data_IF_866891310827
#
_entry.id   IF_866891310827
#
_cell.length_a   1.000
_cell.length_b   1.000
_cell.length_c   1.000
_cell.angle_alpha   90.00
_cell.angle_beta   90.00
_cell.angle_gamma   90.00
#
_symmetry.space_group_name_H-M   'P 1'
#
loop_
_entity.id
_entity.type
_entity.pdbx_description
1 polymer ?
#
# COMPACT_ATOMS: atom_id res chain seq x y z
N UNK A 1 -27.09 -49.40 30.84
CA UNK A 1 -25.87 -49.43 29.84
C UNK A 1 -26.06 -47.90 29.52
N UNK A 2 -25.17 -46.90 29.16
CA UNK A 2 -25.22 -46.33 27.95
C UNK A 2 -24.84 -46.96 26.47
N UNK A 3 -25.53 -47.46 25.42
CA UNK A 3 -24.84 -47.62 24.26
C UNK A 3 -23.81 -46.27 23.70
N UNK A 4 -22.53 -46.84 23.68
CA UNK A 4 -21.78 -45.66 23.23
C UNK A 4 -22.15 -45.87 21.34
N UNK A 5 -22.22 -44.84 20.92
CA UNK A 5 -22.68 -45.37 19.28
C UNK A 5 -21.07 -44.94 18.39
N UNK A 6 -20.68 -45.76 17.88
CA UNK A 6 -19.50 -46.20 16.81
C UNK A 6 -19.85 -45.32 16.04
N UNK A 7 -18.62 -44.31 15.62
CA UNK A 7 -18.78 -43.87 14.46
C UNK A 7 -18.61 -44.34 13.22
N UNK A 8 -19.14 -45.25 12.36
CA UNK A 8 -18.66 -45.90 11.27
C UNK A 8 -17.44 -44.75 10.60
N UNK A 9 -16.24 -45.77 10.03
CA UNK A 9 -15.15 -45.28 9.25
C UNK A 9 -15.61 -44.12 8.14
N UNK A 10 -16.87 -44.26 7.59
CA UNK A 10 -17.08 -43.23 6.17
C UNK A 10 -17.90 -42.22 7.51
N UNK A 11 -18.12 -41.95 8.32
CA UNK A 11 -18.58 -40.54 8.89
C UNK A 11 -17.27 -40.22 9.52
N UNK A 12 -16.10 -41.06 9.70
CA UNK A 12 -14.62 -39.87 10.09
C UNK A 12 -14.25 -39.40 8.63
N UNK A 13 -14.03 -40.09 7.84
CA UNK A 13 -13.11 -39.92 6.61
C UNK A 13 -14.52 -38.73 6.12
N UNK A 14 -15.65 -38.72 6.12
CA UNK A 14 -16.57 -37.41 5.72
C UNK A 14 -16.61 -36.07 6.57
N UNK A 15 -16.08 -36.18 7.91
CA UNK A 15 -16.00 -35.17 8.73
C UNK A 15 -14.40 -34.68 8.91
N UNK A 16 -13.65 -35.43 8.67
CA UNK A 16 -12.06 -35.10 8.47
C UNK A 16 -12.18 -34.37 6.88
N UNK A 17 -12.71 -34.43 5.64
CA UNK A 17 -13.05 -33.63 4.28
C UNK A 17 -13.39 -32.88 4.24
N UNK A 18 -14.27 -32.42 5.58
CA UNK A 18 -15.23 -31.38 5.84
C UNK A 18 -14.09 -30.01 6.51
N UNK A 19 -13.56 -30.64 7.75
CA UNK A 19 -12.54 -29.86 8.47
C UNK A 19 -11.32 -29.42 7.46
N UNK A 20 -11.01 -30.47 6.49
CA UNK A 20 -9.87 -29.94 5.58
C UNK A 20 -10.10 -28.96 4.43
N UNK A 21 -11.20 -28.98 3.97
CA UNK A 21 -11.72 -27.90 3.00
C UNK A 21 -12.13 -26.59 3.74
N UNK A 22 -12.72 -26.47 4.60
CA UNK A 22 -12.81 -25.19 5.52
C UNK A 22 -11.25 -24.77 5.52
N UNK A 23 -10.48 -25.13 6.31
CA UNK A 23 -9.33 -24.87 6.68
C UNK A 23 -8.50 -24.38 5.39
N UNK A 24 -8.48 -25.44 4.09
CA UNK A 24 -7.70 -24.97 2.89
C UNK A 24 -8.73 -23.54 2.35
N UNK A 25 -9.63 -23.38 2.69
CA UNK A 25 -10.82 -21.86 1.70
C UNK A 25 -10.07 -21.00 3.28
N UNK A 26 -10.05 -21.20 3.94
CA UNK A 26 -9.70 -20.21 5.25
C UNK A 26 -8.37 -19.94 4.85
N UNK A 27 -6.93 -20.31 4.38
CA UNK A 27 -5.87 -19.65 4.09
C UNK A 27 -5.71 -18.84 2.80
N UNK A 28 -6.47 -19.12 1.70
CA UNK A 28 -6.84 -18.44 0.68
C UNK A 28 -6.84 -17.13 1.22
N UNK A 29 -7.92 -16.71 1.77
CA UNK A 29 -8.20 -15.56 2.36
C UNK A 29 -7.46 -14.72 2.74
N UNK A 30 -6.98 -15.47 3.53
CA UNK A 30 -6.07 -14.67 4.79
C UNK A 30 -4.74 -14.27 3.87
N UNK A 31 -4.05 -14.82 3.30
CA UNK A 31 -2.93 -14.37 2.40
C UNK A 31 -3.66 -13.09 1.99
N UNK A 32 -4.75 -12.63 1.22
CA UNK A 32 -5.27 -11.30 0.43
C UNK A 32 -5.58 -10.54 1.64
N UNK A 33 -6.21 -10.90 2.71
CA UNK A 33 -6.45 -9.96 4.10
C UNK A 33 -5.24 -9.38 4.72
N UNK A 34 -3.92 -10.17 4.87
CA UNK A 34 -2.91 -9.80 5.10
C UNK A 34 -2.51 -8.73 4.39
N UNK A 35 -1.96 -9.09 3.12
CA UNK A 35 -1.63 -8.30 2.05
C UNK A 35 -2.60 -6.60 2.16
N UNK A 36 -3.52 -6.76 1.83
CA UNK A 36 -4.75 -5.41 2.15
C UNK A 36 -4.26 -4.72 3.34
N UNK A 37 -4.13 -5.39 4.56
CA UNK A 37 -3.55 -4.60 5.72
C UNK A 37 -2.41 -3.92 5.88
N UNK A 38 -1.36 -4.27 5.34
CA UNK A 38 0.00 -4.46 5.31
C UNK A 38 -0.03 -3.42 4.27
N UNK A 39 -0.22 -3.14 2.89
CA UNK A 39 -1.05 -2.15 1.67
C UNK A 39 -1.32 -0.88 2.91
N UNK A 40 -2.41 -1.17 3.83
CA UNK A 40 -3.03 0.16 3.96
C UNK A 40 -2.34 0.53 5.21
N UNK A 41 -1.57 -0.09 5.81
CA UNK A 41 -0.38 0.82 6.41
C UNK A 41 1.10 1.28 6.31
N UNK A 42 1.34 0.85 5.28
CA UNK A 42 2.38 1.85 4.14
C UNK A 42 1.69 2.83 3.45
N UNK A 43 0.52 2.99 3.30
CA UNK A 43 -0.23 3.87 2.81
C UNK A 43 -0.19 5.12 3.80
N UNK A 44 -0.73 4.71 5.34
CA UNK A 44 -0.39 5.85 6.36
C UNK A 44 0.75 6.14 6.73
N UNK A 45 1.71 5.18 6.55
CA UNK A 45 3.36 5.64 6.52
C UNK A 45 4.16 6.25 5.68
N UNK A 46 3.19 6.45 4.49
CA UNK A 46 3.48 6.97 3.52
C UNK A 46 3.02 8.60 3.69
N UNK A 47 1.90 8.68 4.25
CA UNK A 47 1.51 10.43 4.44
C UNK A 47 2.10 10.27 5.42
N UNK A 48 2.33 9.71 6.52
CA UNK A 48 3.22 10.28 7.80
C UNK A 48 4.30 11.37 7.45
N UNK A 49 5.12 10.33 6.71
CA UNK A 49 6.83 10.48 6.02
C UNK A 49 6.38 11.75 5.21
N UNK A 50 5.45 11.99 4.29
CA UNK A 50 5.51 12.99 3.77
C UNK A 50 4.84 14.45 4.31
N UNK A 51 3.87 13.99 5.73
CA UNK A 51 4.08 15.26 6.32
C UNK A 51 5.25 15.43 7.09
N UNK A 52 5.83 14.74 7.66
CA UNK A 52 6.96 14.66 8.38
C UNK A 52 8.21 15.78 7.34
N UNK A 53 8.63 15.48 6.41
CA UNK A 53 9.07 15.74 5.29
C UNK A 53 8.30 17.51 5.23
N UNK A 54 7.75 17.86 5.51
CA UNK A 54 6.80 19.09 5.57
C UNK A 54 7.71 20.16 6.66
N UNK A 55 7.45 19.28 8.12
CA UNK A 55 7.50 20.27 9.16
C UNK A 55 8.88 19.95 9.23
N UNK A 56 9.61 18.99 9.06
CA UNK A 56 11.34 18.62 9.05
C UNK A 56 11.94 20.03 7.94
N UNK A 57 11.45 20.47 6.99
CA UNK A 57 11.75 21.59 5.66
C UNK A 57 11.39 23.05 6.78
N UNK A 58 10.24 23.19 6.92
CA UNK A 58 10.27 24.09 7.73
C UNK A 58 10.86 24.57 9.00
N UNK A 59 11.10 23.56 10.12
CA UNK A 59 11.84 23.29 11.43
C UNK A 59 13.04 23.81 10.85
N UNK A 60 13.82 22.88 9.48
CA UNK A 60 15.41 22.98 10.02
C UNK A 60 15.91 23.77 8.95
N UNK A 61 14.89 24.76 8.47
CA UNK A 61 14.73 25.60 7.46
C UNK A 61 15.58 25.05 6.20
N UNK A 62 15.56 23.92 5.68
CA UNK A 62 16.07 23.59 4.78
C UNK A 62 15.25 22.66 3.24
N UNK A 63 15.40 23.19 2.10
CA UNK A 63 14.40 22.15 1.34
C UNK A 63 15.05 20.74 1.42
N UNK A 64 14.01 20.01 1.42
CA UNK A 64 14.12 18.51 1.40
C UNK A 64 13.42 18.20 -0.48
N UNK A 65 13.94 17.32 -0.69
CA UNK A 65 13.59 16.51 -2.07
C UNK A 65 13.26 14.74 -1.58
N UNK A 66 11.47 14.63 -2.52
CA UNK A 66 11.68 13.32 -2.53
C UNK A 66 11.65 13.01 -4.32
N UNK A 67 12.96 12.20 -4.63
CA UNK A 67 13.00 11.72 -6.04
C UNK A 67 12.41 10.44 -6.32
N UNK A 68 11.94 10.19 -7.72
CA UNK A 68 11.45 9.15 -7.95
C UNK A 68 12.40 8.34 -9.65
N UNK A 69 12.89 7.61 -9.21
CA UNK A 69 13.51 7.05 -10.35
C UNK A 69 12.71 6.29 -11.75
N UNK A 70 13.07 5.84 -13.04
CA UNK A 70 12.47 5.42 -14.01
C UNK A 70 11.48 3.97 -13.37
N UNK A 71 11.59 3.25 -12.45
CA UNK A 71 11.47 2.45 -11.79
C UNK A 71 10.38 2.73 -10.73
N UNK A 72 10.22 3.80 -10.42
CA UNK A 72 9.18 4.33 -9.07
C UNK A 72 10.19 4.13 -8.24
N UNK A 73 11.21 3.78 -7.61
CA UNK A 73 11.54 3.95 -6.54
C UNK A 73 12.15 4.84 -6.00
N UNK A 74 11.61 5.31 -4.81
CA UNK A 74 11.46 6.91 -3.97
C UNK A 74 12.92 6.86 -2.81
N UNK A 75 13.21 8.12 -3.35
CA UNK A 75 14.48 8.16 -2.63
C UNK A 75 14.31 9.68 -2.08
N UNK A 76 14.81 10.06 -0.45
CA UNK A 76 14.20 11.41 -0.07
C UNK A 76 16.03 11.68 0.60
N UNK A 77 16.20 12.79 0.18
CA UNK A 77 17.32 13.70 0.92
C UNK A 77 17.43 14.00 2.28
N UNK A 78 16.51 13.66 3.06
CA UNK A 78 16.01 13.73 4.60
C UNK A 78 16.76 12.10 4.80
N UNK A 79 17.67 11.79 6.03
CA UNK A 79 17.91 11.03 6.31
C UNK A 79 17.08 9.83 7.24
N UNK A 80 15.79 9.82 7.15
CA UNK A 80 14.76 9.21 7.99
C UNK A 80 14.64 8.05 7.30
N UNK A 81 15.62 6.98 7.18
CA UNK A 81 15.56 5.41 6.31
C UNK A 81 14.59 4.34 6.89
N UNK A 82 14.25 4.42 8.01
CA UNK A 82 13.70 3.28 8.75
C UNK A 82 12.00 4.12 8.11
N UNK A 83 11.19 4.68 7.99
CA UNK A 83 10.05 4.97 7.50
C UNK A 83 9.83 5.09 5.80
N UNK A 84 10.91 5.45 5.26
CA UNK A 84 11.31 5.23 3.38
C UNK A 84 11.20 3.34 3.54
N UNK A 85 12.08 2.72 4.14
CA UNK A 85 12.25 1.14 4.23
C UNK A 85 10.75 0.95 4.26
N UNK A 86 10.11 0.94 5.59
CA UNK A 86 8.60 0.53 5.57
C UNK A 86 7.55 0.52 4.94
N UNK A 87 7.66 1.89 3.85
CA UNK A 87 6.86 2.21 2.75
C UNK A 87 6.84 1.51 1.60
N UNK A 88 8.22 1.41 1.04
CA UNK A 88 8.69 0.70 0.14
C UNK A 88 8.74 -0.68 -0.25
N UNK A 89 8.28 -1.38 1.07
CA UNK A 89 8.08 -3.00 0.89
C UNK A 89 6.52 -3.54 0.64
N UNK A 90 5.69 -2.74 0.88
CA UNK A 90 3.85 -3.28 0.89
C UNK A 90 3.03 -2.45 0.15
N UNK A 91 3.84 -1.21 -0.82
CA UNK A 91 3.35 -0.71 -1.89
C UNK A 91 3.98 -0.52 -2.95
N UNK A 92 3.44 -0.40 -3.98
CA UNK A 92 4.14 -0.01 -5.45
C UNK A 92 3.56 0.93 -5.46
N UNK A 93 4.44 2.19 -6.22
CA UNK A 93 4.32 3.14 -6.89
C UNK A 93 4.15 3.26 -8.18
N UNK A 94 2.81 3.93 -8.66
CA UNK A 94 2.37 3.44 -9.99
C UNK A 94 2.73 4.41 -11.44
N UNK A 95 2.42 5.84 -10.44
CA UNK A 95 2.66 6.51 -11.28
C UNK A 95 2.72 8.19 -10.30
N UNK A 96 3.67 9.23 -10.79
CA UNK A 96 4.04 10.18 -10.20
C UNK A 96 3.91 12.03 -11.34
N UNK A 97 3.47 12.88 -10.61
CA UNK A 97 3.09 13.94 -11.76
C UNK A 97 4.43 14.43 -11.74
N UNK A 98 5.50 14.26 -10.91
CA UNK A 98 6.51 14.83 -11.34
C UNK A 98 7.77 13.99 -10.66
N UNK A 99 8.78 13.37 -11.47
CA UNK A 99 10.35 13.12 -11.01
C UNK A 99 10.91 13.48 -9.69
N UNK A 100 10.44 14.77 -9.10
CA UNK A 100 10.74 15.10 -7.94
C UNK A 100 9.63 15.90 -7.21
N UNK A 101 9.50 15.53 -5.59
CA UNK A 101 9.13 16.44 -4.96
C UNK A 101 9.74 17.73 -4.26
N UNK A 102 9.61 18.82 -4.33
CA UNK A 102 10.19 19.49 -3.30
C UNK A 102 9.65 20.26 -2.19
N UNK A 103 10.06 20.22 -0.84
CA UNK A 103 9.67 20.99 0.26
C UNK A 103 10.38 21.62 0.77
N UNK A 104 9.68 22.67 0.24
CA UNK A 104 10.26 23.97 0.70
C UNK A 104 10.93 24.45 2.39
N UNK A 105 11.56 25.32 2.62
CA UNK A 105 11.99 25.55 3.95
C UNK A 105 10.57 26.79 4.77
N UNK A 106 9.48 27.11 3.43
CA UNK A 106 8.86 27.91 4.60
C UNK A 106 7.20 26.52 4.98
N UNK A 107 7.72 25.24 4.46
CA UNK A 107 6.88 24.15 4.90
C UNK A 107 5.76 24.32 3.73
N UNK A 108 6.03 25.01 2.86
CA UNK A 108 5.34 25.04 1.53
C UNK A 108 5.88 23.68 0.40
N UNK A 109 5.08 23.15 -0.41
CA UNK A 109 5.12 22.10 -0.60
C UNK A 109 4.56 21.81 -2.66
N UNK A 110 5.68 21.55 -3.10
CA UNK A 110 5.55 21.41 -4.74
C UNK A 110 4.64 20.69 -5.17
N UNK A 111 3.19 21.10 -5.56
CA UNK A 111 1.92 20.70 -5.95
C UNK A 111 2.39 19.44 -7.09
N UNK A 112 1.22 18.16 -6.30
CA UNK A 112 1.88 17.02 -7.34
C UNK A 112 1.05 15.59 -6.46
N UNK A 113 1.66 14.68 -7.25
CA UNK A 113 0.54 13.75 -7.12
C UNK A 113 1.52 12.60 -6.76
N UNK A 114 1.08 11.18 -6.23
CA UNK A 114 1.89 10.04 -6.15
C UNK A 114 0.76 8.92 -6.61
N UNK A 115 0.86 8.24 -7.36
CA UNK A 115 -0.03 6.93 -7.35
C UNK A 115 0.35 5.83 -6.81
N UNK A 116 -0.68 4.83 -5.86
CA UNK A 116 0.20 3.60 -5.20
C UNK A 116 -0.92 2.60 -5.22
N UNK A 117 -0.10 1.39 -5.41
CA UNK A 117 -0.74 -0.16 -5.71
C UNK A 117 -0.96 -0.80 -4.28
N UNK A 118 -1.31 -1.71 -4.00
CA UNK A 118 -0.91 -3.28 -3.47
C UNK A 118 -0.13 -3.79 -4.65
N UNK A 119 0.56 -4.62 -3.93
CA UNK A 119 1.55 -5.45 -4.30
C UNK A 119 1.04 -6.30 -5.75
N UNK A 120 -0.01 -6.71 -5.63
CA UNK A 120 -1.02 -7.39 -6.21
C UNK A 120 -2.01 -6.44 -7.62
N UNK A 121 -1.76 -4.80 -6.99
CA UNK A 121 -1.98 -4.60 -8.34
C UNK A 121 -3.83 -3.84 -8.27
N UNK A 122 -4.34 -4.90 -7.05
CA UNK A 122 -6.01 -4.86 -6.87
C UNK A 122 -6.43 -3.38 -6.31
N UNK A 123 -5.46 -2.77 -5.37
CA UNK A 123 -6.31 -1.44 -4.61
C UNK A 123 -5.17 -0.84 -5.33
N UNK A 124 -5.51 0.72 -5.67
CA UNK A 124 -4.80 1.52 -5.70
C UNK A 124 -5.70 2.79 -5.39
N UNK A 125 -4.74 3.99 -4.54
CA UNK A 125 -4.60 5.16 -4.30
C UNK A 125 -3.87 6.01 -4.91
N UNK A 126 -4.33 7.15 -4.86
CA UNK A 126 -3.82 9.02 -5.39
C UNK A 126 -3.59 9.31 -4.29
N UNK A 127 -2.63 9.64 -3.85
CA UNK A 127 -2.03 11.19 -3.07
C UNK A 127 -2.27 12.25 -4.03
N UNK A 128 -2.91 13.27 -3.31
CA UNK A 128 -2.69 14.84 -3.77
C UNK A 128 -2.33 16.05 -3.00
N UNK A 129 -0.97 16.25 -3.28
CA UNK A 129 -0.40 17.13 -2.07
C UNK A 129 -0.43 18.13 -2.82
N UNK A 130 -1.24 19.07 -2.34
CA UNK A 130 -1.33 20.89 -2.14
C UNK A 130 0.05 21.36 -2.17
N UNK A 131 0.02 22.87 -2.64
CA UNK A 131 1.07 23.90 -2.52
C UNK A 131 1.33 24.12 -0.58
N UNK A 132 0.13 24.20 0.32
CA UNK A 132 0.42 24.28 1.38
C UNK A 132 0.74 23.10 2.06
N UNK A 133 0.98 21.83 1.47
CA UNK A 133 1.51 21.04 2.04
C UNK A 133 0.31 20.13 2.53
N UNK A 134 -0.83 20.10 2.38
CA UNK A 134 -1.98 19.17 2.54
C UNK A 134 -2.28 18.06 1.75
N UNK A 135 -2.41 17.01 2.09
CA UNK A 135 -2.39 15.69 1.75
C UNK A 135 -3.47 14.67 2.02
N UNK A 136 -4.00 14.84 0.81
CA UNK A 136 -5.05 13.82 0.73
C UNK A 136 -5.61 12.54 0.30
N UNK A 137 -5.63 11.52 -0.04
CA UNK A 137 -5.50 10.28 -0.91
C UNK A 137 -6.89 10.44 -1.17
N UNK A 138 -7.29 9.78 -2.59
CA UNK A 138 -8.39 9.27 -2.90
C UNK A 138 -8.25 7.72 -3.65
N UNK A 139 -9.32 7.23 -3.60
CA UNK A 139 -9.63 5.48 -4.56
C UNK A 139 -9.42 6.13 -5.86
N UNK A 140 -8.32 5.07 -7.04
CA UNK A 140 -7.76 5.43 -7.30
C UNK A 140 -8.54 3.98 -8.83
N UNK A 141 -9.33 4.64 -9.58
CA UNK A 141 -9.30 3.51 -10.84
C UNK A 141 -8.97 3.58 -11.63
N UNK A 142 -7.89 2.50 -12.10
CA UNK A 142 -7.33 2.91 -13.56
C UNK A 142 -8.42 2.37 -14.64
N UNK A 143 -8.82 3.44 -15.15
CA UNK A 143 -8.92 3.48 -16.34
C UNK A 143 -8.23 3.07 -17.69
N UNK A 144 -6.63 3.46 -17.39
CA UNK A 144 -5.53 3.31 -18.62
C UNK A 144 -5.67 1.70 -18.68
N UNK A 145 -5.91 0.41 -17.61
CA UNK A 145 -6.24 -0.89 -18.04
C UNK A 145 -6.97 -1.14 -19.07
N UNK A 146 -8.40 -0.54 -19.41
CA UNK A 146 -9.38 -0.90 -20.34
C UNK A 146 -8.40 -0.71 -21.80
N UNK A 147 -8.14 0.22 -21.82
CA UNK A 147 -7.90 1.09 -23.08
C UNK A 147 -6.91 0.22 -23.76
N UNK A 148 -5.48 -0.41 -23.21
CA UNK A 148 -4.40 -0.96 -23.51
C UNK A 148 -5.19 -2.86 -24.05
N UNK A 149 -6.17 -3.50 -23.63
CA UNK A 149 -7.01 -4.51 -24.05
C UNK A 149 -8.05 -4.57 -25.13
N UNK A 150 -8.13 -3.37 -25.67
CA UNK A 150 -9.23 -2.62 -26.91
C UNK A 150 -8.46 -2.67 -28.19
N UNK A 151 -6.66 -2.17 -27.80
CA UNK A 151 -5.95 -2.00 -29.17
C UNK A 151 -5.23 -3.04 -29.79
N UNK A 152 -5.45 -4.84 -29.53
CA UNK A 152 -5.18 -6.18 -29.66
C UNK A 152 -6.15 -6.25 -30.58
#
# INVERSE_FOLDING_TARGET
MKRIKAYTLIELVLAITIVLGIIGASVINYDSLVGNTRYFEARENLKTYLINLKYQSAFQQKEFELTFDPDYNMYSSFEDFYLLDAVTNDLKILETSATKIVFFLDGSVQESYIVTSNLEGTITNKFIINVIGDIKYEGYTNDIVEKKESEF
#
